data_IF_382669963273
#
_entry.id   IF_382669963273
#
_cell.length_a   1.000
_cell.length_b   1.000
_cell.length_c   1.000
_cell.angle_alpha   90.00
_cell.angle_beta   90.00
_cell.angle_gamma   90.00
#
_symmetry.space_group_name_H-M   'P 1'
#
loop_
_entity.id
_entity.type
_entity.pdbx_description
1 polymer ?
#
# COMPACT_ATOMS: atom_id res chain seq x y z
N UNK A 1 16.06 12.72 4.64
CA UNK A 1 14.62 13.76 5.77
C UNK A 1 13.65 14.78 4.75
N UNK A 2 14.37 15.16 4.00
CA UNK A 2 13.01 15.95 3.29
C UNK A 2 11.84 14.82 3.04
N UNK A 3 12.24 13.90 2.04
CA UNK A 3 11.62 12.89 1.38
C UNK A 3 10.21 11.98 2.71
N UNK A 4 11.34 11.88 3.62
CA UNK A 4 10.44 11.38 5.25
C UNK A 4 9.21 11.90 5.90
N UNK A 5 9.49 13.46 5.68
CA UNK A 5 8.70 14.41 5.84
C UNK A 5 7.69 14.77 5.22
N UNK A 6 7.74 14.84 4.07
CA UNK A 6 6.29 14.46 3.29
C UNK A 6 5.85 13.25 3.52
N UNK A 7 6.50 11.97 3.32
CA UNK A 7 5.76 10.67 3.43
C UNK A 7 4.94 10.47 4.83
N UNK A 8 5.87 10.86 5.79
CA UNK A 8 4.83 11.40 7.23
C UNK A 8 3.79 12.21 6.97
N UNK A 9 3.63 13.30 6.20
CA UNK A 9 2.64 13.93 6.44
C UNK A 9 1.58 13.76 5.57
N UNK A 10 1.40 12.26 4.83
CA UNK A 10 0.64 11.54 4.04
C UNK A 10 0.22 10.83 5.24
N UNK A 11 0.96 9.91 5.94
CA UNK A 11 0.91 8.65 6.69
C UNK A 11 0.19 8.77 7.87
N UNK A 12 0.46 9.96 8.86
CA UNK A 12 0.48 10.50 10.29
C UNK A 12 -1.22 10.85 10.48
N UNK A 13 -2.19 12.07 8.89
CA UNK A 13 -3.17 12.26 9.37
C UNK A 13 -4.08 10.88 8.73
N UNK A 14 -3.52 10.31 7.25
CA UNK A 14 -4.23 8.51 7.00
C UNK A 14 -4.62 7.84 8.36
N UNK A 15 -3.08 7.73 8.80
CA UNK A 15 -3.23 6.73 10.28
C UNK A 15 -4.55 7.43 11.16
N UNK A 16 -4.67 8.82 11.64
CA UNK A 16 -5.71 9.40 12.12
C UNK A 16 -6.95 9.44 12.22
N UNK A 17 -6.46 10.05 10.96
CA UNK A 17 -8.66 9.85 9.78
C UNK A 17 -9.36 8.64 9.64
N UNK A 18 -8.20 7.48 9.63
CA UNK A 18 -8.87 5.89 9.23
C UNK A 18 -9.55 5.71 9.84
N UNK A 19 -9.25 5.55 11.53
CA UNK A 19 -10.31 5.05 12.29
C UNK A 19 -11.82 6.29 12.38
N UNK A 20 -11.42 7.04 12.47
CA UNK A 20 -12.55 7.98 12.03
C UNK A 20 -13.66 8.01 10.64
N UNK A 21 -12.62 7.26 9.53
CA UNK A 21 -13.11 6.91 8.11
C UNK A 21 -14.10 5.54 8.29
N UNK A 22 -13.97 4.60 8.80
CA UNK A 22 -14.81 3.94 9.20
C UNK A 22 -15.79 4.06 9.64
N UNK A 23 -16.01 5.05 10.69
CA UNK A 23 -17.27 5.44 11.02
C UNK A 23 -18.28 6.41 10.04
N UNK A 24 -17.50 6.94 9.21
CA UNK A 24 -18.07 7.92 8.52
C UNK A 24 -18.78 7.34 7.46
N UNK A 25 -17.96 6.44 7.23
CA UNK A 25 -18.43 5.36 5.87
C UNK A 25 -19.79 4.70 6.29
N UNK A 26 -19.98 4.81 7.52
CA UNK A 26 -20.98 3.39 7.92
C UNK A 26 -22.27 4.34 8.20
N UNK A 27 -22.08 5.75 8.22
CA UNK A 27 -23.01 6.79 8.44
C UNK A 27 -23.40 7.81 7.04
N UNK A 28 -22.07 8.03 6.18
CA UNK A 28 -22.59 8.77 5.16
C UNK A 28 -22.86 7.84 4.14
N UNK A 29 -23.44 8.07 3.04
CA UNK A 29 -23.19 8.08 1.63
C UNK A 29 -22.30 7.30 0.71
N UNK A 30 -21.34 6.45 0.75
CA UNK A 30 -20.69 5.93 0.11
C UNK A 30 -20.05 6.67 -0.88
N UNK A 31 -21.22 6.91 -1.62
CA UNK A 31 -21.38 7.75 -3.16
C UNK A 31 -20.70 9.04 -2.77
N UNK A 32 -21.23 9.66 -1.96
CA UNK A 32 -21.17 11.27 -1.60
C UNK A 32 -19.71 11.19 -0.77
N UNK A 33 -19.11 10.24 -0.07
CA UNK A 33 -17.45 9.95 0.10
C UNK A 33 -16.79 10.07 -0.58
N UNK A 34 -17.17 9.27 -1.72
CA UNK A 34 -16.05 9.45 -2.69
C UNK A 34 -16.06 10.34 -3.91
N UNK A 35 -17.09 11.04 -4.17
CA UNK A 35 -17.92 12.16 -5.03
C UNK A 35 -16.48 13.35 -3.91
N UNK A 36 -17.10 13.56 -2.91
CA UNK A 36 -16.30 14.50 -2.46
C UNK A 36 -14.87 14.29 -1.87
N UNK A 37 -14.15 13.08 -1.61
CA UNK A 37 -13.19 12.83 -1.75
C UNK A 37 -12.30 13.22 -3.23
N UNK A 38 -12.35 12.39 -4.27
CA UNK A 38 -12.13 12.99 -5.43
C UNK A 38 -11.91 14.35 -5.88
N UNK A 39 -12.93 14.89 -5.84
CA UNK A 39 -13.48 16.51 -5.81
C UNK A 39 -12.18 17.16 -5.17
N UNK A 40 -12.36 16.78 -3.88
CA UNK A 40 -10.88 17.64 -3.62
C UNK A 40 -10.02 17.39 -3.37
N UNK A 41 -9.44 16.21 -3.69
CA UNK A 41 -8.12 15.87 -4.58
C UNK A 41 -7.58 16.39 -5.46
N UNK A 42 -8.78 16.25 -6.59
CA UNK A 42 -8.79 17.06 -8.05
C UNK A 42 -8.28 18.15 -7.05
N UNK A 43 -9.00 18.90 -6.95
CA UNK A 43 -8.51 20.59 -6.66
C UNK A 43 -7.32 21.26 -5.76
N UNK A 44 -6.98 19.93 -4.83
CA UNK A 44 -5.87 20.11 -4.02
C UNK A 44 -4.58 19.83 -5.31
N UNK A 45 -4.34 18.62 -6.05
CA UNK A 45 -3.87 18.49 -6.78
C UNK A 45 -3.30 19.45 -7.77
N UNK A 46 -4.82 19.98 -8.35
CA UNK A 46 -4.67 21.25 -9.18
C UNK A 46 -3.91 22.45 -8.62
N UNK A 47 -4.09 23.13 -7.66
CA UNK A 47 -3.59 24.15 -7.06
C UNK A 47 -1.84 23.76 -7.04
N UNK A 48 -1.64 22.53 -6.54
CA UNK A 48 -0.45 21.81 -6.24
C UNK A 48 0.33 22.04 -8.09
N UNK A 49 -0.43 21.45 -8.37
CA UNK A 49 0.16 21.78 -9.67
C UNK A 49 0.90 22.83 -10.47
N UNK A 50 0.00 24.07 -10.28
CA UNK A 50 -0.25 25.12 -10.74
C UNK A 50 1.08 26.01 -9.69
N UNK A 51 1.52 25.54 -9.06
CA UNK A 51 2.67 26.14 -8.07
C UNK A 51 3.68 25.42 -8.84
N UNK A 52 3.83 24.18 -9.02
CA UNK A 52 5.25 23.59 -9.35
C UNK A 52 5.27 23.84 -10.55
N UNK A 53 4.04 24.06 -11.44
CA UNK A 53 4.10 24.26 -12.61
C UNK A 53 5.08 25.99 -13.01
N UNK A 54 4.89 26.76 -11.73
CA UNK A 54 5.29 28.23 -11.87
C UNK A 54 6.90 28.53 -11.33
N UNK A 55 7.04 27.05 -10.51
CA UNK A 55 8.03 27.15 -10.23
C UNK A 55 8.64 27.27 -8.71
N UNK A 56 7.79 27.79 -8.19
CA UNK A 56 7.31 28.66 -7.02
C UNK A 56 6.72 27.18 -5.57
N UNK A 57 7.01 26.09 -6.09
CA UNK A 57 6.78 24.93 -5.11
C UNK A 57 7.85 25.56 -4.01
N UNK A 58 7.34 25.07 -2.68
CA UNK A 58 8.19 24.94 -1.70
C UNK A 58 8.13 23.67 -0.57
N UNK A 59 8.79 22.81 0.06
CA UNK A 59 8.85 21.88 0.73
C UNK A 59 7.35 22.15 1.40
N UNK A 60 7.06 23.12 2.52
CA UNK A 60 5.75 23.39 3.13
C UNK A 60 4.58 23.00 2.13
N UNK A 61 4.17 23.34 0.62
CA UNK A 61 3.58 22.79 -0.03
C UNK A 61 3.62 21.45 -0.33
N UNK A 62 4.57 20.27 -0.36
CA UNK A 62 4.24 19.23 -0.35
C UNK A 62 3.89 18.26 1.07
N UNK A 63 4.25 19.29 2.12
CA UNK A 63 3.52 18.63 3.53
C UNK A 63 2.19 19.60 3.72
N UNK A 64 1.52 20.36 3.18
CA UNK A 64 0.19 21.17 3.23
C UNK A 64 -0.41 19.74 2.55
N UNK A 65 -0.06 19.63 1.51
CA UNK A 65 -1.04 18.66 -0.07
C UNK A 65 -0.85 17.34 1.03
N UNK A 66 0.79 16.63 1.14
CA UNK A 66 0.50 15.10 1.73
C UNK A 66 -0.72 14.57 3.24
N UNK A 67 -0.67 16.52 4.06
CA UNK A 67 -1.70 15.89 5.29
C UNK A 67 -3.56 15.83 4.59
N UNK A 68 -3.46 16.86 3.52
CA UNK A 68 -4.84 16.91 3.30
C UNK A 68 -5.30 15.36 2.04
N UNK A 69 -4.54 15.28 1.74
CA UNK A 69 -4.61 13.77 0.57
C UNK A 69 -4.62 12.71 1.51
N UNK A 70 -3.50 12.17 3.04
CA UNK A 70 -3.66 11.53 3.59
C UNK A 70 -4.82 11.66 4.45
N UNK A 71 -5.27 12.69 4.76
CA UNK A 71 -6.87 12.19 5.38
C UNK A 71 -8.15 12.35 4.90
N UNK A 72 -7.82 12.73 3.51
CA UNK A 72 -8.76 12.19 2.57
C UNK A 72 -8.69 10.89 2.17
N UNK A 73 -7.47 10.27 1.80
CA UNK A 73 -7.78 9.22 1.37
C UNK A 73 -8.04 7.68 2.11
N UNK A 74 -7.94 8.47 3.51
CA UNK A 74 -8.00 7.49 4.29
C UNK A 74 -9.57 7.29 5.07
N UNK A 75 -10.69 7.99 4.13
CA UNK A 75 -12.12 8.26 4.16
C UNK A 75 -12.71 7.59 3.03
N UNK A 76 -11.89 7.87 2.09
CA UNK A 76 -12.06 7.50 0.80
C UNK A 76 -12.24 5.65 0.88
N UNK A 77 -11.12 5.18 1.24
CA UNK A 77 -10.72 4.05 0.91
C UNK A 77 -11.49 3.22 1.39
N UNK A 78 -12.13 3.14 2.48
CA UNK A 78 -13.22 2.33 3.05
C UNK A 78 -14.30 1.95 2.03
N UNK A 79 -14.92 3.13 2.11
CA UNK A 79 -15.98 3.59 0.81
C UNK A 79 -16.11 2.57 -0.56
N UNK A 80 -14.96 3.36 -1.20
CA UNK A 80 -14.56 2.32 -2.21
C UNK A 80 -14.84 0.64 -2.18
N UNK A 81 -14.09 0.02 -1.35
CA UNK A 81 -14.14 -1.36 -0.91
C UNK A 81 -15.07 -1.84 -0.82
N UNK A 82 -15.92 -1.12 0.05
CA UNK A 82 -17.31 -1.45 0.70
C UNK A 82 -18.38 -1.35 0.08
N UNK A 83 -18.73 -0.14 -0.82
CA UNK A 83 -19.51 -0.11 -2.24
C UNK A 83 -19.79 -1.48 -3.14
N UNK A 84 -18.61 -2.20 -3.78
CA UNK A 84 -18.69 -3.13 -4.20
C UNK A 84 -19.38 -4.40 -4.20
N UNK A 85 -19.79 -4.74 -2.83
CA UNK A 85 -20.68 -5.74 -2.56
C UNK A 85 -22.28 -5.19 -2.58
N UNK A 86 -22.29 -3.63 -2.66
CA UNK A 86 -23.81 -3.51 -2.62
C UNK A 86 -24.80 -3.15 -3.99
N UNK A 87 -23.41 -2.98 -4.99
CA UNK A 87 -23.68 -3.02 -6.47
C UNK A 87 -23.41 -4.23 -7.55
N UNK A 88 -23.19 -5.27 -6.87
CA UNK A 88 -23.04 -6.67 -7.34
C UNK A 88 -24.33 -8.10 -7.06
N UNK A 89 -24.30 -8.46 -7.78
CA UNK A 89 -24.61 -9.66 -6.89
C UNK A 89 -23.81 -10.73 -6.18
N UNK A 90 -24.75 -10.87 -5.48
CA UNK A 90 -23.47 -12.37 -4.66
C UNK A 90 -23.11 -13.30 -5.27
N UNK A 91 -23.65 -14.12 -6.47
CA UNK A 91 -22.75 -14.62 -7.41
C UNK A 91 -21.96 -14.37 -8.26
N UNK A 92 -21.89 -13.10 -8.19
CA UNK A 92 -20.80 -12.10 -8.59
C UNK A 92 -19.73 -11.18 -7.78
N UNK A 93 -19.81 -11.67 -6.78
CA UNK A 93 -18.86 -10.85 -5.71
C UNK A 93 -17.55 -11.09 -5.95
N UNK A 94 -16.90 -12.51 -6.04
CA UNK A 94 -16.11 -13.12 -5.91
C UNK A 94 -14.98 -12.24 -7.40
N UNK A 95 -15.55 -12.38 -8.68
CA UNK A 95 -15.49 -11.62 -9.79
C UNK A 95 -14.92 -10.14 -9.56
N UNK A 96 -16.15 -9.38 -9.28
CA UNK A 96 -16.26 -8.22 -8.59
C UNK A 96 -14.51 -7.70 -8.04
N UNK A 97 -14.58 -8.52 -6.47
CA UNK A 97 -13.84 -8.04 -5.59
C UNK A 97 -11.99 -7.98 -6.51
N UNK A 98 -12.23 -9.12 -7.20
CA UNK A 98 -11.47 -9.80 -8.02
C UNK A 98 -10.37 -8.62 -9.35
N UNK A 99 -11.33 -8.40 -9.68
CA UNK A 99 -11.77 -6.91 -10.77
C UNK A 99 -11.02 -5.90 -10.00
N UNK A 100 -11.62 -5.17 -8.95
CA UNK A 100 -10.94 -4.23 -8.40
C UNK A 100 -9.85 -4.53 -7.88
N UNK A 101 -9.40 -6.00 -7.38
CA UNK A 101 -7.80 -6.05 -7.13
C UNK A 101 -6.75 -6.10 -8.12
N UNK A 102 -7.07 -6.30 -9.31
CA UNK A 102 -6.72 -6.42 -10.70
C UNK A 102 -6.52 -4.79 -11.37
N UNK A 103 -7.88 -4.26 -11.42
CA UNK A 103 -7.28 -2.91 -11.24
C UNK A 103 -6.35 -1.81 -10.47
N UNK A 104 -6.63 -2.38 -9.43
CA UNK A 104 -5.55 -1.28 -7.83
C UNK A 104 -3.85 -1.98 -8.72
N UNK A 105 -3.82 -3.23 -8.97
CA UNK A 105 -2.50 -3.86 -8.81
C UNK A 105 -2.11 -3.02 -10.82
N UNK A 106 -2.92 -3.40 -11.73
CA UNK A 106 -2.62 -2.64 -12.77
C UNK A 106 -2.30 -1.16 -12.83
N UNK A 107 -3.10 -0.32 -11.86
CA UNK A 107 -2.93 0.94 -11.72
C UNK A 107 -1.23 1.15 -11.52
N UNK A 108 -1.01 0.50 -10.17
CA UNK A 108 0.59 0.58 -9.58
C UNK A 108 1.69 0.08 -10.46
N UNK A 109 1.26 -0.44 -10.94
CA UNK A 109 2.01 -0.49 -12.39
C UNK A 109 2.54 0.55 -13.44
N UNK A 110 1.25 0.60 -14.30
CA UNK A 110 1.01 1.34 -15.63
C UNK A 110 0.92 3.05 -15.05
N UNK A 111 0.80 3.38 -13.72
CA UNK A 111 0.62 4.69 -13.15
C UNK A 111 2.17 5.13 -12.78
N UNK A 112 3.37 4.45 -12.19
CA UNK A 112 4.64 5.34 -12.59
C UNK A 112 4.94 5.12 -13.87
N UNK A 113 5.11 4.41 -15.03
CA UNK A 113 5.70 4.31 -16.03
C UNK A 113 4.76 5.40 -16.96
N UNK A 114 3.75 5.50 -16.97
CA UNK A 114 3.28 7.03 -17.51
C UNK A 114 3.21 7.77 -16.78
N UNK A 115 3.87 8.60 -15.30
CA UNK A 115 4.19 9.27 -15.03
C UNK A 115 5.66 9.27 -15.05
N UNK A 116 6.72 8.83 -15.68
CA UNK A 116 8.05 8.93 -15.86
C UNK A 116 7.96 9.05 -17.27
N UNK A 117 7.30 8.68 -17.99
CA UNK A 117 7.39 9.00 -19.33
C UNK A 117 6.78 10.50 -20.17
N UNK A 118 5.90 10.80 -19.05
CA UNK A 118 4.93 12.30 -19.34
C UNK A 118 6.21 12.99 -19.22
N UNK A 119 6.69 12.67 -18.13
CA UNK A 119 7.74 13.91 -17.32
C UNK A 119 9.21 13.49 -19.15
N UNK A 120 9.11 12.85 -19.04
CA UNK A 120 10.68 12.75 -20.12
C UNK A 120 10.05 13.39 -21.64
N UNK A 121 8.66 13.12 -21.94
CA UNK A 121 8.17 13.93 -23.18
C UNK A 121 7.94 15.13 -22.78
N UNK A 122 7.26 15.36 -21.33
CA UNK A 122 7.78 17.66 -21.51
C UNK A 122 8.94 18.01 -21.38
N UNK A 123 9.95 17.09 -20.69
CA UNK A 123 11.40 17.81 -20.75
C UNK A 123 12.05 18.24 -22.27
N UNK A 124 11.15 17.59 -23.20
CA UNK A 124 11.72 18.13 -24.46
C UNK A 124 11.59 19.12 -24.48
N UNK A 125 13.19 20.00 -25.31
CA UNK A 125 13.51 21.79 -25.04
C UNK A 125 14.00 22.72 -24.32
N UNK A 126 14.97 21.90 -23.43
CA UNK A 126 15.05 22.65 -22.16
C UNK A 126 14.61 23.04 -21.00
N UNK A 127 13.20 22.65 -20.82
CA UNK A 127 12.46 23.22 -20.20
C UNK A 127 12.70 22.99 -18.69
N UNK A 128 12.49 24.15 -17.65
CA UNK A 128 12.49 23.54 -15.88
C UNK A 128 12.27 21.91 -15.29
N UNK A 129 12.64 21.58 -15.44
CA UNK A 129 12.04 20.09 -14.54
C UNK A 129 10.43 20.47 -13.66
N UNK A 130 10.08 21.38 -13.62
CA UNK A 130 9.34 22.24 -12.51
C UNK A 130 8.42 22.18 -13.64
N UNK A 131 8.52 22.79 -14.96
CA UNK A 131 7.31 22.81 -16.00
C UNK A 131 7.19 21.63 -16.17
N UNK A 132 7.81 20.67 -16.42
CA UNK A 132 7.59 18.76 -16.55
C UNK A 132 6.45 18.76 -15.59
N UNK A 133 6.95 18.72 -14.19
CA UNK A 133 6.43 18.00 -13.18
C UNK A 133 5.07 18.26 -13.09
N UNK A 134 4.69 19.71 -13.07
CA UNK A 134 4.06 20.55 -13.17
C UNK A 134 2.76 20.05 -14.10
N UNK A 135 2.77 19.97 -15.42
CA UNK A 135 2.08 19.58 -16.10
C UNK A 135 1.58 17.91 -16.33
N UNK A 136 2.19 17.24 -15.59
CA UNK A 136 1.95 15.95 -14.67
C UNK A 136 1.06 15.90 -14.03
N UNK A 137 0.80 16.73 -13.09
CA UNK A 137 0.03 16.93 -11.84
C UNK A 137 -1.42 17.54 -12.61
N UNK A 138 -1.14 18.02 -13.47
CA UNK A 138 -2.44 18.79 -14.45
C UNK A 138 -3.01 17.35 -14.80
N UNK A 139 -2.24 16.83 -15.36
CA UNK A 139 -2.98 15.41 -16.08
C UNK A 139 -3.53 14.67 -14.52
N UNK A 140 -3.23 14.54 -13.85
CA UNK A 140 -3.51 13.98 -12.55
C UNK A 140 -4.57 14.03 -11.77
N UNK A 141 -4.38 15.74 -12.07
CA UNK A 141 -5.55 16.13 -11.95
C UNK A 141 -7.05 16.17 -12.54
N UNK A 142 -6.87 16.30 -13.74
CA UNK A 142 -7.65 15.85 -14.98
C UNK A 142 -8.48 14.38 -14.72
N UNK A 143 -7.42 13.66 -14.72
CA UNK A 143 -8.05 12.22 -14.43
C UNK A 143 -8.92 12.54 -12.67
N UNK A 144 -8.61 12.71 -12.20
CA UNK A 144 -9.22 12.73 -10.86
C UNK A 144 -10.90 13.66 -10.92
N UNK A 145 -10.81 14.67 -11.68
CA UNK A 145 -12.20 15.35 -12.25
C UNK A 145 -13.10 14.36 -13.16
N UNK A 146 -12.48 13.79 -14.23
CA UNK A 146 -13.47 12.68 -14.70
C UNK A 146 -13.57 11.63 -13.65
N UNK A 147 -12.64 11.10 -12.96
CA UNK A 147 -12.91 10.11 -12.01
C UNK A 147 -14.49 10.38 -10.96
N UNK A 148 -14.51 12.12 -10.51
CA UNK A 148 -15.30 12.39 -10.21
C UNK A 148 -16.76 12.56 -10.46
N UNK A 149 -16.45 12.54 -12.10
CA UNK A 149 -17.52 12.72 -13.24
C UNK A 149 -18.16 11.66 -13.14
N UNK A 150 -17.30 10.64 -13.71
CA UNK A 150 -17.73 8.81 -13.69
C UNK A 150 -18.34 8.15 -12.51
N UNK A 151 -18.33 8.75 -11.05
CA UNK A 151 -18.26 8.69 -10.07
C UNK A 151 -20.29 8.62 -10.18
N UNK A 152 -20.36 10.10 -10.55
CA UNK A 152 -21.75 10.22 -10.39
C UNK A 152 -22.85 9.51 -11.27
N UNK A 153 -22.08 8.77 -12.49
CA UNK A 153 -23.08 8.15 -13.13
C UNK A 153 -23.54 6.69 -11.99
N UNK A 154 -22.80 6.42 -11.55
CA UNK A 154 -23.11 5.21 -10.03
C UNK A 154 -24.81 5.59 -9.37
N UNK A 155 -25.62 4.61 -9.87
CA UNK A 155 -27.04 4.83 -9.55
C UNK A 155 -27.35 4.61 -7.95
N UNK A 156 -26.55 3.60 -7.46
CA UNK A 156 -26.55 3.83 -6.08
C UNK A 156 -25.92 4.07 -5.34
N UNK A 157 -26.16 4.68 -4.01
CA UNK A 157 -25.94 5.48 -3.14
C UNK A 157 -25.25 5.03 -2.20
N UNK A 158 -25.30 3.59 -1.41
CA UNK A 158 -24.38 2.84 -0.49
C UNK A 158 -24.95 3.29 0.51
N UNK A 159 -26.71 3.67 0.97
CA UNK A 159 -27.03 4.26 1.96
C UNK A 159 -26.87 2.68 2.98
N UNK A 160 -26.38 3.07 4.63
CA UNK A 160 -26.17 2.28 5.54
C UNK A 160 -27.40 1.27 5.69
N UNK A 161 -27.56 0.28 5.30
CA UNK A 161 -29.30 -0.32 5.51
C UNK A 161 -29.67 -0.31 7.45
N UNK A 162 -28.85 -0.57 7.97
CA UNK A 162 -28.80 -0.79 9.46
C UNK A 162 -27.25 0.25 10.38
N UNK A 163 -27.78 0.94 10.96
CA UNK A 163 -26.52 1.98 11.81
C UNK A 163 -26.37 0.73 12.37
N UNK A 164 -24.70 0.06 12.70
CA UNK A 164 -24.59 -1.06 13.68
C UNK A 164 -24.88 0.06 15.31
N UNK A 165 -25.43 -0.88 16.28
CA UNK A 165 -25.50 -0.46 17.17
C UNK A 165 -24.21 -0.87 18.64
N UNK A 166 -23.35 -1.26 18.06
CA UNK A 166 -22.01 -0.94 18.53
C UNK A 166 -21.34 -0.07 18.51
N UNK A 167 -20.27 0.26 18.96
CA UNK A 167 -19.36 1.38 18.98
C UNK A 167 -18.05 1.18 18.18
N UNK A 168 -17.80 1.31 17.24
CA UNK A 168 -16.18 0.59 16.18
C UNK A 168 -15.18 0.32 17.71
N UNK A 169 -15.19 1.06 18.09
CA UNK A 169 -14.20 1.18 19.37
C UNK A 169 -14.38 0.05 20.32
N UNK A 170 -16.17 -0.77 20.53
CA UNK A 170 -16.52 -2.12 20.90
C UNK A 170 -16.14 -3.16 20.53
N UNK A 171 -16.30 -2.97 19.39
CA UNK A 171 -15.87 -4.03 17.93
C UNK A 171 -14.15 -3.76 18.08
N UNK A 172 -13.41 -3.08 17.87
CA UNK A 172 -12.25 -3.31 18.26
C UNK A 172 -11.38 -3.64 19.06
N UNK A 173 -12.19 -3.28 20.48
CA UNK A 173 -11.61 -4.24 21.77
C UNK A 173 -11.81 -5.83 21.70
N UNK A 174 -12.94 -6.05 20.83
CA UNK A 174 -13.63 -7.31 21.60
C UNK A 174 -12.56 -7.59 20.06
N UNK A 175 -12.07 -7.20 18.56
CA UNK A 175 -10.98 -8.16 17.97
C UNK A 175 -9.57 -8.13 18.58
N UNK A 176 -9.33 -7.14 19.64
CA UNK A 176 -8.11 -7.27 20.11
C UNK A 176 -7.97 -8.01 21.42
N UNK A 177 -9.10 -8.28 21.76
CA UNK A 177 -9.47 -8.93 23.31
C UNK A 177 -9.17 -10.52 22.76
N UNK A 178 -9.35 -10.72 21.16
CA UNK A 178 -9.97 -12.51 21.04
C UNK A 178 -8.16 -12.66 19.83
N UNK A 179 -7.43 -11.38 19.37
CA UNK A 179 -6.17 -11.58 19.05
C UNK A 179 -5.24 -12.01 20.00
N UNK A 180 -5.52 -11.46 20.78
CA UNK A 180 -4.56 -11.29 21.95
C UNK A 180 -4.49 -12.57 23.04
N UNK A 181 -5.79 -13.25 22.68
CA UNK A 181 -6.14 -14.49 23.52
C UNK A 181 -5.65 -15.95 22.69
N UNK A 182 -5.55 -15.88 21.20
CA UNK A 182 -5.12 -16.81 19.90
C UNK A 182 -3.71 -16.57 19.90
N UNK A 183 -3.33 -17.49 20.41
CA UNK A 183 -1.47 -16.84 19.94
C UNK A 183 -0.92 -17.45 18.58
N UNK A 184 -1.51 -18.20 17.90
CA UNK A 184 -1.42 -18.37 16.22
C UNK A 184 -1.83 -16.91 15.79
N UNK A 185 -3.15 -16.50 15.95
CA UNK A 185 -3.78 -15.36 15.39
C UNK A 185 -2.58 -14.42 15.69
N UNK A 186 -2.39 -14.17 16.83
CA UNK A 186 -1.48 -13.04 17.44
C UNK A 186 -0.02 -12.98 17.05
N UNK A 187 0.44 -14.06 16.68
CA UNK A 187 2.00 -14.40 15.63
C UNK A 187 2.19 -13.78 14.21
N UNK A 188 0.56 -14.77 13.73
CA UNK A 188 0.44 -14.34 12.26
C UNK A 188 0.19 -12.94 11.90
N UNK A 189 -0.44 -11.79 12.81
CA UNK A 189 -0.66 -10.52 12.77
C UNK A 189 1.06 -10.10 12.95
N UNK A 190 1.81 -10.21 14.26
CA UNK A 190 2.97 -9.53 14.24
C UNK A 190 3.86 -9.90 13.32
N UNK A 191 3.60 -10.94 12.56
CA UNK A 191 4.73 -11.40 12.07
C UNK A 191 4.05 -10.87 10.87
N UNK A 192 3.15 -10.69 10.32
CA UNK A 192 2.27 -10.00 8.80
C UNK A 192 3.17 -8.47 9.14
N UNK A 193 2.83 -8.22 10.33
CA UNK A 193 3.18 -6.50 10.58
C UNK A 193 4.88 -5.84 10.51
N UNK A 194 5.67 -6.84 10.83
CA UNK A 194 6.92 -6.31 10.88
C UNK A 194 7.68 -6.20 9.31
N UNK A 195 7.10 -7.78 8.37
CA UNK A 195 7.76 -7.78 7.31
C UNK A 195 7.48 -6.53 5.70
N UNK A 196 5.41 -6.20 6.55
CA UNK A 196 4.87 -5.63 5.91
C UNK A 196 5.54 -4.18 5.40
N UNK A 197 6.02 -3.78 7.49
CA UNK A 197 6.09 -1.99 7.75
C UNK A 197 7.68 -1.78 7.05
N UNK A 198 8.55 -2.96 7.18
CA UNK A 198 9.71 -2.74 6.88
C UNK A 198 10.18 -3.11 5.79
N UNK A 199 9.41 -4.62 4.41
CA UNK A 199 9.53 -4.51 3.51
C UNK A 199 9.01 -3.41 2.37
N UNK A 200 7.66 -3.12 2.90
CA UNK A 200 7.30 -1.75 2.32
C UNK A 200 7.77 -0.02 2.25
N UNK A 201 8.94 -0.21 3.46
CA UNK A 201 9.73 1.02 3.47
C UNK A 201 10.62 1.24 2.06
N UNK A 202 11.06 -0.07 1.99
CA UNK A 202 11.69 -0.29 0.58
C UNK A 202 11.30 0.84 -1.00
N UNK A 203 9.86 0.94 -0.69
CA UNK A 203 9.01 1.11 -1.72
C UNK A 203 9.01 2.46 -1.70
N UNK A 204 9.62 3.04 -0.74
CA UNK A 204 9.38 4.60 0.08
C UNK A 204 10.41 4.99 -0.06
N UNK A 205 12.07 4.44 -0.05
CA UNK A 205 13.30 4.64 -0.35
C UNK A 205 13.33 4.58 -2.02
N UNK A 206 12.75 4.18 -2.36
CA UNK A 206 12.77 3.72 -4.16
C UNK A 206 13.49 5.35 -4.68
N UNK A 207 12.81 6.67 -4.47
CA UNK A 207 13.42 7.36 -5.59
C UNK A 207 14.74 7.97 -4.99
N UNK A 208 14.57 7.68 -3.46
CA UNK A 208 16.54 8.24 -3.10
C UNK A 208 16.76 6.88 -3.92
N UNK A 209 16.88 5.45 -3.68
CA UNK A 209 17.87 4.96 -4.07
C UNK A 209 17.54 4.72 -5.81
N UNK A 210 17.05 5.49 -6.64
CA UNK A 210 17.53 5.55 -8.00
C UNK A 210 18.51 6.74 -8.25
N UNK A 211 18.12 8.07 -7.11
CA UNK A 211 19.24 9.00 -7.58
C UNK A 211 20.31 8.51 -6.48
N UNK A 212 20.63 8.28 -5.73
CA UNK A 212 21.87 8.18 -5.10
C UNK A 212 22.79 6.99 -5.07
N UNK A 213 22.10 6.32 -5.38
CA UNK A 213 22.74 4.48 -5.65
C UNK A 213 22.96 3.98 -7.59
N UNK A 214 21.51 3.99 -8.28
CA UNK A 214 21.99 4.10 -9.45
C UNK A 214 22.27 4.98 -10.09
N UNK A 215 21.98 6.18 -9.91
CA UNK A 215 22.22 7.50 -10.80
C UNK A 215 21.31 7.99 -11.42
N UNK A 216 20.17 7.16 -11.57
CA UNK A 216 18.96 7.03 -13.07
C UNK A 216 17.99 8.75 -12.55
N UNK A 217 16.78 9.29 -13.17
CA UNK A 217 16.19 10.28 -13.17
C UNK A 217 15.16 9.29 -13.43
N UNK A 218 14.08 10.28 -13.71
CA UNK A 218 12.29 9.78 -13.92
C UNK A 218 11.84 9.00 -14.53
N UNK A 219 12.33 8.15 -15.49
CA UNK A 219 12.65 7.42 -16.25
C UNK A 219 13.26 5.70 -15.80
N UNK A 220 14.15 6.13 -14.88
CA UNK A 220 14.92 4.83 -14.21
C UNK A 220 13.95 4.70 -13.23
N UNK A 221 13.81 5.78 -12.40
CA UNK A 221 12.65 5.40 -11.33
C UNK A 221 11.06 4.47 -11.96
N UNK A 222 10.84 5.22 -13.17
CA UNK A 222 9.46 4.55 -13.86
C UNK A 222 9.68 2.64 -13.98
N UNK A 223 10.94 2.44 -14.71
CA UNK A 223 11.30 0.85 -15.35
C UNK A 223 11.45 0.55 -13.74
N UNK A 224 12.43 0.74 -12.95
CA UNK A 224 12.25 0.22 -11.54
C UNK A 224 11.28 -0.17 -11.07
N UNK A 225 9.91 0.66 -11.00
CA UNK A 225 8.27 0.47 -10.11
C UNK A 225 7.98 -0.50 -11.10
N UNK A 226 7.71 0.00 -12.61
CA UNK A 226 7.03 -1.22 -13.62
C UNK A 226 7.73 -2.82 -13.30
N UNK A 227 9.01 -2.66 -13.30
CA UNK A 227 9.67 -3.96 -12.88
C UNK A 227 9.25 -4.75 -11.44
N UNK A 228 9.27 -4.10 -10.73
CA UNK A 228 8.60 -4.55 -9.31
C UNK A 228 6.93 -4.61 -9.16
N UNK A 229 5.98 -4.47 -10.31
CA UNK A 229 5.00 -3.82 -10.18
C UNK A 229 4.69 -5.61 -11.01
N UNK A 230 5.63 -6.11 -11.99
CA UNK A 230 5.19 -7.18 -12.76
C UNK A 230 5.87 -8.35 -11.69
N UNK A 231 6.56 -7.90 -11.27
CA UNK A 231 6.73 -9.10 -10.32
C UNK A 231 6.29 -9.55 -9.16
N UNK A 232 5.29 -8.30 -8.67
CA UNK A 232 3.80 -8.46 -7.73
C UNK A 232 3.38 -9.61 -8.45
N UNK A 233 2.78 -8.97 -9.46
CA UNK A 233 1.67 -9.72 -10.82
C UNK A 233 2.10 -11.28 -10.64
N UNK A 234 3.23 -11.72 -11.35
CA UNK A 234 3.42 -12.55 -11.32
C UNK A 234 3.33 -13.51 -10.03
N UNK A 235 3.86 -12.80 -8.83
CA UNK A 235 3.82 -13.59 -7.43
C UNK A 235 2.32 -13.87 -7.48
N UNK A 236 1.55 -12.89 -7.82
CA UNK A 236 0.19 -13.19 -7.19
C UNK A 236 -0.70 -14.20 -7.94
N UNK A 237 -0.62 -14.37 -9.23
CA UNK A 237 -0.76 -14.83 -10.37
C UNK A 237 -0.35 -16.72 -9.81
N UNK A 238 0.78 -16.90 -9.66
CA UNK A 238 1.54 -17.95 -8.69
C UNK A 238 0.48 -18.85 -8.27
N UNK A 239 0.73 -17.82 -7.41
CA UNK A 239 -0.16 -17.65 -5.76
C UNK A 239 -1.75 -18.50 -6.23
N UNK A 240 -2.34 -17.54 -6.84
CA UNK A 240 -3.73 -17.93 -6.93
C UNK A 240 -3.79 -19.29 -7.74
N UNK A 241 -3.04 -19.78 -8.57
CA UNK A 241 -2.83 -20.99 -9.74
C UNK A 241 -2.45 -22.04 -8.75
N UNK A 242 -1.91 -22.10 -7.25
CA UNK A 242 -1.57 -23.25 -6.45
C UNK A 242 -3.00 -23.51 -5.77
N UNK A 243 -3.86 -23.05 -5.76
CA UNK A 243 -5.74 -22.98 -5.15
C UNK A 243 -5.27 -23.42 -3.63
N UNK A 244 -5.99 -24.69 -3.32
CA UNK A 244 -5.48 -24.89 -2.20
C UNK A 244 -4.79 -25.84 -2.08
N UNK A 245 -3.68 -25.65 -1.29
CA UNK A 245 -2.27 -26.65 -0.72
C UNK A 245 -1.86 -26.52 0.55
N UNK A 246 -1.51 -27.85 1.05
CA UNK A 246 -1.28 -28.31 2.26
C UNK A 246 -0.07 -27.68 2.88
N UNK A 247 1.00 -27.25 2.48
CA UNK A 247 1.94 -26.10 2.81
C UNK A 247 2.06 -24.70 3.01
N UNK A 248 0.80 -23.91 3.14
CA UNK A 248 0.63 -22.62 3.41
C UNK A 248 2.09 -21.70 4.47
N UNK A 249 1.77 -22.74 5.40
CA UNK A 249 2.94 -22.10 6.37
C UNK A 249 4.57 -22.32 5.91
N UNK A 250 4.72 -23.38 5.76
CA UNK A 250 6.53 -23.44 4.97
C UNK A 250 6.49 -22.57 3.63
N UNK A 251 5.18 -22.13 2.68
CA UNK A 251 5.39 -20.95 1.93
C UNK A 251 5.46 -19.62 2.19
N UNK A 252 4.78 -19.50 3.14
CA UNK A 252 4.79 -18.33 4.30
C UNK A 252 5.94 -17.41 5.01
N UNK A 253 7.02 -18.60 5.44
CA UNK A 253 7.81 -18.29 5.95
C UNK A 253 9.15 -17.96 5.02
N UNK A 254 9.19 -19.33 3.85
CA UNK A 254 10.12 -19.70 2.48
C UNK A 254 10.03 -17.86 1.69
N UNK A 255 8.44 -17.71 1.68
CA UNK A 255 8.29 -16.31 1.10
C UNK A 255 9.30 -14.87 1.93
N UNK A 256 8.92 -14.70 3.09
CA UNK A 256 9.41 -13.91 4.28
C UNK A 256 10.98 -13.72 3.89
N UNK A 257 11.92 -14.83 4.04
CA UNK A 257 13.03 -15.24 3.88
C UNK A 257 13.55 -14.26 2.29
N UNK A 258 12.78 -15.07 1.38
CA UNK A 258 13.35 -14.89 -0.06
C UNK A 258 12.84 -13.25 -0.34
N UNK A 259 12.11 -12.64 0.35
CA UNK A 259 11.74 -11.11 0.34
C UNK A 259 12.85 -10.48 0.97
N UNK A 260 13.53 -10.92 2.36
CA UNK A 260 14.74 -9.88 2.90
C UNK A 260 15.87 -10.41 2.34
N UNK A 261 15.87 -11.42 1.79
CA UNK A 261 17.12 -11.58 0.95
C UNK A 261 17.13 -11.09 -0.52
N UNK A 262 16.17 -10.95 -1.24
CA UNK A 262 16.17 -10.20 -2.90
C UNK A 262 16.10 -8.53 -2.35
N UNK A 263 15.68 -7.83 -0.96
CA UNK A 263 15.78 -6.63 -0.56
C UNK A 263 17.52 -5.95 -0.27
N UNK A 264 18.11 -6.75 0.11
CA UNK A 264 19.05 -7.13 0.63
C UNK A 264 20.06 -7.13 -0.54
N UNK A 265 19.98 -7.48 -1.43
CA UNK A 265 20.81 -8.01 -2.95
C UNK A 265 20.23 -6.80 -3.39
N UNK A 266 19.32 -5.67 -3.71
CA UNK A 266 18.67 -4.93 -4.39
C UNK A 266 19.11 -3.66 -3.44
N UNK A 267 19.17 -3.88 -2.29
CA UNK A 267 20.19 -2.75 -1.39
C UNK A 267 21.43 -2.25 -2.46
N UNK A 268 22.78 -3.13 -2.48
CA UNK A 268 23.93 -3.02 -2.93
C UNK A 268 24.22 -3.12 -4.32
N UNK A 269 23.00 -2.73 -5.36
CA UNK A 269 22.84 -2.72 -6.96
C UNK A 269 22.85 -1.54 -7.26
N UNK A 270 24.02 -0.96 -7.98
CA UNK A 270 24.47 0.01 -8.84
C UNK A 270 24.04 -0.12 -10.40
N UNK A 271 23.87 -1.07 -10.47
CA UNK A 271 23.20 -1.41 -12.27
C UNK A 271 22.06 -1.03 -12.37
N UNK A 272 21.16 -0.87 -12.78
CA UNK A 272 19.47 -0.16 -13.44
C UNK A 272 18.76 -1.53 -13.60
N UNK A 273 19.68 -2.40 -14.42
CA UNK A 273 19.03 -3.38 -14.77
C UNK A 273 18.63 -4.85 -13.84
N UNK A 274 20.15 -4.55 -12.98
CA UNK A 274 19.78 -5.78 -12.15
C UNK A 274 19.30 -5.55 -10.67
N UNK A 275 18.96 -3.89 -10.32
CA UNK A 275 17.71 -3.42 -10.35
C UNK A 275 16.72 -3.82 -9.94
N UNK A 276 16.65 -3.67 -11.35
CA UNK A 276 15.00 -4.41 -12.13
C UNK A 276 14.74 -5.49 -11.98
N UNK A 277 15.63 -6.35 -11.71
CA UNK A 277 15.36 -8.07 -11.47
C UNK A 277 15.12 -7.88 -9.91
N UNK A 278 16.52 -7.82 -9.43
CA UNK A 278 15.95 -7.89 -7.69
C UNK A 278 14.74 -7.52 -7.27
N UNK A 279 14.85 -5.88 -7.77
CA UNK A 279 13.46 -5.11 -7.19
C UNK A 279 11.59 -6.39 -7.65
N UNK A 280 11.88 -6.66 -8.64
CA UNK A 280 11.00 -7.32 -9.45
C UNK A 280 11.03 -8.83 -8.66
N UNK A 281 11.96 -9.57 -8.49
CA UNK A 281 12.05 -10.80 -7.22
C UNK A 281 11.54 -10.18 -6.19
N UNK A 282 12.08 -9.13 -5.32
CA UNK A 282 11.57 -8.71 -3.94
C UNK A 282 10.19 -8.53 -4.06
N UNK A 283 9.94 -7.93 -4.95
CA UNK A 283 7.74 -7.75 -4.97
C UNK A 283 7.54 -9.15 -5.56
N UNK A 284 7.73 -10.26 -6.02
CA UNK A 284 7.39 -11.48 -6.22
C UNK A 284 7.14 -11.88 -4.79
N UNK A 285 8.06 -11.74 -3.96
CA UNK A 285 8.35 -12.31 -2.60
C UNK A 285 6.80 -11.71 -1.57
N UNK A 286 7.12 -10.65 -1.78
CA UNK A 286 6.24 -9.64 -0.61
C UNK A 286 4.65 -9.99 -1.10
N UNK A 287 4.22 -9.97 -2.69
CA UNK A 287 2.72 -10.34 -2.76
C UNK A 287 2.46 -11.37 -2.57
N UNK A 288 3.12 -12.73 -2.59
CA UNK A 288 2.70 -14.08 -2.26
C UNK A 288 3.16 -14.01 -0.53
N UNK A 289 3.83 -13.33 -0.16
CA UNK A 289 4.08 -13.77 1.56
C UNK A 289 2.52 -12.48 2.02
N UNK A 290 2.32 -11.27 1.57
CA UNK A 290 1.17 -10.78 1.70
C UNK A 290 0.06 -10.88 1.51
N UNK A 291 -0.71 -11.44 0.49
CA UNK A 291 -1.33 -12.62 0.16
C UNK A 291 -1.75 -14.22 1.25
N UNK A 292 -0.76 -14.80 0.89
CA UNK A 292 -0.64 -16.13 2.10
C UNK A 292 -0.97 -15.37 3.71
N UNK A 293 -0.45 -14.66 3.86
CA UNK A 293 -0.60 -13.93 5.46
C UNK A 293 -2.04 -13.77 5.61
N UNK A 294 -2.61 -12.77 4.91
CA UNK A 294 -4.09 -12.34 4.66
C UNK A 294 -4.99 -13.93 5.04
N UNK A 295 -4.54 -14.60 4.08
CA UNK A 295 -5.44 -15.58 4.01
C UNK A 295 -5.33 -16.67 4.89
N UNK A 296 -4.22 -16.85 5.39
CA UNK A 296 -3.96 -17.84 6.78
C UNK A 296 -5.04 -17.17 8.13
N UNK A 297 -4.86 -15.70 7.70
CA UNK A 297 -5.38 -15.33 9.10
C UNK A 297 -6.55 -15.24 9.35
N UNK A 298 -7.98 -15.20 7.93
CA UNK A 298 -9.04 -15.12 7.56
C UNK A 298 -9.45 -16.83 7.33
N UNK A 299 -8.89 -17.66 7.47
CA UNK A 299 -9.13 -19.04 7.76
C UNK A 299 -8.97 -19.47 8.67
N UNK A 300 -7.84 -18.49 10.02
CA UNK A 300 -7.73 -19.34 11.22
C UNK A 300 -8.91 -18.51 12.04
N UNK A 301 -9.35 -17.50 11.71
CA UNK A 301 -10.77 -16.28 12.33
C UNK A 301 -11.94 -17.30 12.48
N UNK A 302 -12.54 -17.30 13.38
CA UNK A 302 -14.11 -18.23 13.31
C UNK A 302 -14.89 -16.77 12.59
N UNK A 303 -15.89 -17.23 12.19
CA UNK A 303 -17.00 -16.38 11.11
C UNK A 303 -17.60 -15.47 11.78
N UNK A 304 -17.79 -15.79 13.20
CA UNK A 304 -18.33 -14.67 13.71
C UNK A 304 -17.47 -13.44 14.05
N UNK A 305 -16.46 -13.45 14.21
CA UNK A 305 -15.38 -12.69 14.73
C UNK A 305 -14.26 -12.17 13.66
N UNK A 306 -14.55 -12.84 12.63
CA UNK A 306 -13.52 -12.67 11.17
C UNK A 306 -13.23 -11.46 10.57
N UNK A 307 -14.50 -10.50 10.69
CA UNK A 307 -14.88 -9.45 10.19
C UNK A 307 -13.79 -8.05 11.06
N UNK A 308 -14.31 -8.35 13.12
CA UNK A 308 -13.76 -7.66 13.69
C UNK A 308 -11.88 -7.65 13.83
N UNK A 309 -11.41 -9.04 13.80
CA UNK A 309 -9.64 -9.45 13.19
C UNK A 309 -9.17 -8.59 12.02
N UNK A 310 -10.39 -8.22 11.05
CA UNK A 310 -9.72 -8.05 9.68
C UNK A 310 -10.06 -6.52 9.43
N UNK A 311 -10.98 -5.84 10.51
CA UNK A 311 -10.48 -4.69 10.86
C UNK A 311 -9.51 -4.31 11.26
N UNK A 312 -8.95 -4.81 12.61
CA UNK A 312 -7.87 -4.47 13.64
C UNK A 312 -6.54 -4.86 12.59
N UNK A 313 -6.66 -5.50 11.40
CA UNK A 313 -5.35 -5.51 10.35
C UNK A 313 -5.17 -3.85 9.80
N UNK A 314 -6.39 -4.27 9.19
CA UNK A 314 -6.55 -2.88 8.53
C UNK A 314 -5.97 -1.25 9.08
N UNK A 315 -6.75 -1.78 10.31
CA UNK A 315 -5.86 -0.12 11.45
C UNK A 315 -4.43 -0.04 11.56
N UNK A 316 -4.00 -1.25 12.30
CA UNK A 316 -2.32 -2.03 11.79
C UNK A 316 -1.81 -1.49 10.93
N UNK A 317 -2.28 -2.13 9.69
CA UNK A 317 -1.62 -1.63 8.45
C UNK A 317 -1.26 -0.27 8.04
N UNK A 318 -2.48 1.08 8.80
CA UNK A 318 -2.34 2.41 8.66
C UNK A 318 -1.39 2.91 9.28
N UNK A 319 -1.26 1.95 10.53
CA UNK A 319 0.42 2.27 11.47
C UNK A 319 1.54 1.97 10.85
N UNK A 320 1.73 0.88 10.07
CA UNK A 320 2.99 0.33 9.17
C UNK A 320 3.96 1.48 8.62
N UNK A 321 3.39 2.66 8.31
CA UNK A 321 4.55 3.36 7.49
C UNK A 321 4.98 4.28 8.76
N UNK A 322 4.63 4.25 10.18
CA UNK A 322 5.21 4.70 10.87
C UNK A 322 7.12 4.13 11.31
N UNK A 323 7.24 3.19 10.53
CA UNK A 323 8.43 2.51 10.44
C UNK A 323 9.15 3.26 9.50
N UNK A 324 8.65 4.01 8.68
CA UNK A 324 9.39 5.12 7.80
C UNK A 324 10.65 5.80 8.29
N UNK A 325 10.00 6.26 9.48
CA UNK A 325 10.45 7.60 9.89
C UNK A 325 11.99 6.90 10.36
N UNK A 326 12.21 5.85 11.74
CA UNK A 326 13.64 5.18 11.35
C UNK A 326 14.53 4.79 10.67
N UNK A 327 14.03 4.25 9.31
CA UNK A 327 14.57 3.61 8.20
C UNK A 327 14.68 4.89 7.37
N UNK A 328 14.19 6.31 7.00
CA UNK A 328 14.25 7.18 6.49
C UNK A 328 15.84 8.09 7.46
N UNK A 329 15.46 8.08 8.55
CA UNK A 329 16.62 9.06 9.46
C UNK A 329 18.03 7.77 9.27
N UNK A 330 17.68 6.74 9.61
CA UNK A 330 19.13 5.65 8.80
C UNK A 330 19.28 5.75 7.47
N UNK A 331 18.55 6.05 6.11
CA UNK A 331 19.15 6.23 5.12
C UNK A 331 19.54 7.84 5.32
N UNK A 332 19.48 8.74 5.63
CA UNK A 332 20.58 9.82 6.02
C UNK A 332 21.89 10.08 6.67
N UNK A 333 21.59 9.33 7.19
CA UNK A 333 23.27 9.67 8.11
C UNK A 333 24.17 8.26 7.58
N UNK A 334 23.16 7.08 7.36
CA UNK A 334 24.31 6.29 6.55
C UNK A 334 24.09 6.00 5.20
N UNK A 335 23.40 6.06 4.73
CA UNK A 335 23.18 6.19 3.25
C UNK A 335 21.87 5.17 2.90
N UNK A 336 21.17 5.16 1.86
CA UNK A 336 19.92 4.41 1.63
C UNK A 336 20.18 3.12 1.33
N UNK A 337 21.35 2.59 0.94
CA UNK A 337 21.65 1.49 0.54
C UNK A 337 21.44 0.69 2.01
N UNK A 338 22.50 1.31 3.44
CA UNK A 338 22.41 1.18 4.38
C UNK A 338 20.89 1.17 5.11
N UNK A 339 19.86 1.73 4.59
CA UNK A 339 18.37 1.78 5.16
C UNK A 339 17.66 0.66 4.38
N UNK A 340 18.24 0.54 3.12
CA UNK A 340 17.52 -0.63 2.51
C UNK A 340 17.89 -2.19 3.34
N UNK A 341 19.26 -2.19 3.46
CA UNK A 341 19.61 -3.64 3.93
C UNK A 341 19.21 -3.95 5.45
N UNK A 342 18.95 -2.76 6.39
CA UNK A 342 18.46 -3.23 8.06
C UNK A 342 17.24 -3.33 7.60
N UNK A 343 16.33 -2.52 6.65
CA UNK A 343 15.01 -3.34 6.28
C UNK A 343 14.88 -4.56 5.58
N UNK A 344 15.97 -5.05 5.18
CA UNK A 344 15.87 -6.48 4.70
C UNK A 344 16.10 -7.64 5.87
N UNK A 345 17.18 -6.94 6.72
CA UNK A 345 17.60 -7.86 8.15
C UNK A 345 16.12 -7.61 8.57
N UNK A 346 15.62 -6.86 8.63
CA UNK A 346 14.41 -6.42 10.16
C UNK A 346 13.49 -7.34 9.29
N UNK A 347 13.21 -8.31 8.16
CA UNK A 347 12.28 -8.47 7.24
C UNK A 347 12.30 -9.90 7.32
N UNK A 348 14.02 -10.67 7.45
CA UNK A 348 14.36 -11.95 7.36
C UNK A 348 14.47 -12.72 8.97
N UNK A 349 14.71 -11.63 9.66
CA UNK A 349 14.41 -11.44 11.31
C UNK A 349 13.53 -11.66 11.62
N UNK A 350 11.88 -11.41 11.52
CA UNK A 350 10.55 -11.36 11.69
C UNK A 350 10.03 -13.00 11.32
N UNK A 351 10.63 -13.43 10.14
CA UNK A 351 10.46 -14.79 9.66
C UNK A 351 11.25 -15.77 11.05
N UNK A 352 12.27 -15.49 11.17
CA UNK A 352 12.98 -16.12 12.12
C UNK A 352 12.77 -16.44 13.29
N UNK A 353 11.75 -15.16 14.07
CA UNK A 353 11.16 -15.21 15.23
C UNK A 353 9.89 -15.98 15.31
N UNK A 354 8.97 -15.66 13.73
CA UNK A 354 8.14 -16.85 13.29
C UNK A 354 7.87 -17.89 13.75
N UNK A 355 9.18 -18.44 12.89
CA UNK A 355 9.92 -19.75 13.23
C UNK A 355 10.04 -20.28 14.17
N UNK A 356 10.71 -19.42 15.09
CA UNK A 356 11.45 -20.31 16.92
C UNK A 356 10.11 -20.29 17.66
N UNK A 357 9.39 -18.51 17.47
CA UNK A 357 8.51 -18.49 18.46
C UNK A 357 6.83 -19.06 18.65
N UNK A 358 6.95 -19.34 17.19
CA UNK A 358 5.40 -20.24 16.66
C UNK A 358 5.51 -20.82 15.45
N UNK A 359 6.44 -21.97 16.19
CA UNK A 359 6.49 -23.29 15.13
C UNK A 359 5.09 -23.76 14.97
N UNK A 360 4.14 -23.59 15.55
CA UNK A 360 2.30 -24.15 14.80
C UNK A 360 1.92 -23.07 13.82
N UNK A 361 2.72 -22.24 12.92
CA UNK A 361 2.46 -21.83 11.85
C UNK A 361 3.01 -22.49 11.07
N UNK A 362 4.13 -23.24 10.88
CA UNK A 362 4.86 -24.28 9.78
C UNK A 362 3.76 -25.61 9.58
N UNK A 363 3.35 -25.65 10.12
CA UNK A 363 1.94 -27.01 10.24
C UNK A 363 0.85 -26.52 10.24
N UNK A 364 0.68 -25.33 9.47
CA UNK A 364 -1.01 -24.78 9.17
C UNK A 364 -1.79 -25.61 7.61
N UNK A 365 -1.72 -26.29 7.88
CA UNK A 365 -2.34 -27.17 6.10
C UNK A 365 -3.48 -27.00 6.28
N UNK A 366 -4.46 -27.24 6.62
CA UNK A 366 -6.15 -26.89 6.76
C UNK A 366 -6.54 -26.44 8.08
N UNK A 367 -7.88 -25.58 8.02
CA UNK A 367 -8.80 -25.16 8.79
C UNK A 367 -10.07 -25.66 8.95
N UNK A 368 -10.24 -27.43 9.38
CA UNK A 368 -11.62 -27.87 9.27
C UNK A 368 -12.46 -26.49 9.70
#
# INVERSE_FOLDING_TARGET
MALTWVMLSFIIPSAIFSLVGGVVADRISKKHIMIYAQLFNAVTTLILAYIVFIGEVTFSHFIYFGIFAGAIGSLSMPANFSIVPEIVRKENLVNATALQTSTFNFSSIIGPILAGSLIALFSVGDKSSYYSVGLVFFVISGLLFLATILTLFIKHHGRPKNIPKTSSLDDLKEGLGFVWNEKVIFGLILVGLIPSAFGKASSFLLPAFNQDVVGGGPEELGMLTAGMGVGALIGSLLLAKLGDFTWKGKLLLATAYGWGISIFLFAFTGNLIIAILFGAVAAFFGSVFGALNMSIIQLAAPQHIRGRVMSLLIVMSGLMPLAVAPIGGIAEYFGVAVALAFAAVMVGFSAFVLNFFFPQVKKITHFD
#
